data_IF_277396999601
#
_entry.id   IF_277396999601
#
_cell.length_a   1.000
_cell.length_b   1.000
_cell.length_c   1.000
_cell.angle_alpha   90.00
_cell.angle_beta   90.00
_cell.angle_gamma   90.00
#
_symmetry.space_group_name_H-M   'P 1'
#
loop_
_entity.id
_entity.type
_entity.pdbx_description
1 polymer ?
#
# COMPACT_ATOMS: atom_id res chain seq x y z
N UNK A 1 -2.61 44.00 -42.82
CA UNK A 1 -2.68 42.79 -43.38
C UNK A 1 -1.50 42.43 -43.60
N UNK A 2 -0.92 41.28 -43.60
CA UNK A 2 -0.27 40.48 -42.54
C UNK A 2 0.49 39.78 -41.04
N UNK A 3 0.19 39.30 -40.11
CA UNK A 3 0.59 38.39 -39.04
C UNK A 3 1.29 37.42 -40.05
N UNK A 4 2.82 37.30 -39.64
CA UNK A 4 3.59 36.38 -39.76
C UNK A 4 3.86 35.16 -37.83
N UNK A 5 2.64 34.15 -37.94
CA UNK A 5 2.56 33.11 -37.31
C UNK A 5 3.58 32.01 -37.78
N UNK A 6 4.49 31.76 -36.58
CA UNK A 6 4.93 31.01 -36.39
C UNK A 6 4.33 30.24 -36.08
N UNK A 7 4.70 28.37 -36.61
CA UNK A 7 4.20 27.07 -36.45
C UNK A 7 5.59 26.53 -35.92
N UNK A 8 5.38 26.23 -34.39
CA UNK A 8 6.62 25.43 -34.12
C UNK A 8 5.92 23.81 -34.31
N UNK A 9 6.47 22.63 -34.97
CA UNK A 9 5.85 21.19 -34.74
C UNK A 9 6.15 21.06 -33.82
N UNK A 10 5.08 20.13 -33.01
CA UNK A 10 5.50 19.30 -31.82
C UNK A 10 6.21 17.92 -31.92
N UNK A 11 7.35 17.94 -31.90
CA UNK A 11 7.99 16.42 -32.11
C UNK A 11 8.10 15.76 -30.69
N UNK A 12 6.83 14.92 -31.50
CA UNK A 12 6.59 13.42 -30.18
C UNK A 12 7.82 13.00 -29.92
N UNK A 13 8.46 13.16 -28.59
CA UNK A 13 9.52 11.90 -28.13
C UNK A 13 8.75 10.95 -27.15
N UNK A 14 8.98 10.00 -27.78
CA UNK A 14 8.46 8.70 -26.84
C UNK A 14 9.93 8.55 -25.83
N UNK A 15 10.06 8.39 -24.95
CA UNK A 15 11.19 7.90 -23.96
C UNK A 15 10.86 6.69 -23.28
N UNK A 16 11.32 5.71 -24.22
CA UNK A 16 11.41 4.36 -24.04
C UNK A 16 12.38 4.51 -22.43
N UNK A 17 12.40 4.09 -21.90
CA UNK A 17 12.85 3.40 -20.40
C UNK A 17 13.23 2.13 -20.81
N UNK A 18 14.15 1.89 -21.19
CA UNK A 18 14.84 0.24 -21.29
C UNK A 18 15.94 0.10 -19.75
N UNK A 19 15.78 -0.72 -19.32
CA UNK A 19 16.83 -0.65 -18.10
C UNK A 19 17.95 -1.46 -18.73
N UNK A 20 19.18 -1.18 -18.76
CA UNK A 20 20.08 -2.24 -19.43
C UNK A 20 20.06 -3.67 -18.41
N UNK A 21 20.45 -4.45 -19.70
CA UNK A 21 20.41 -5.88 -19.43
C UNK A 21 22.04 -6.59 -18.52
N UNK A 22 21.80 -6.66 -17.30
CA UNK A 22 23.31 -7.45 -16.81
C UNK A 22 23.01 -9.13 -17.12
N UNK A 23 24.19 -9.20 -18.01
CA UNK A 23 24.82 -10.77 -17.91
C UNK A 23 24.17 -11.80 -16.87
N UNK A 24 23.29 -12.54 -17.15
CA UNK A 24 24.06 -14.04 -16.63
C UNK A 24 23.86 -14.67 -18.40
N UNK A 25 24.81 -15.14 -18.39
CA UNK A 25 25.66 -16.41 -19.58
C UNK A 25 25.45 -17.69 -18.90
N UNK A 26 24.69 -18.53 -18.75
CA UNK A 26 24.97 -19.93 -19.06
C UNK A 26 23.86 -20.48 -19.33
N UNK A 27 23.89 -21.03 -20.60
CA UNK A 27 23.56 -22.98 -20.76
C UNK A 27 23.26 -22.96 -22.15
N UNK A 28 24.21 -23.44 -23.08
CA UNK A 28 24.14 -24.11 -24.86
C UNK A 28 24.02 -25.37 -23.87
N UNK A 29 23.27 -26.05 -25.06
CA UNK A 29 23.31 -27.55 -24.66
C UNK A 29 22.60 -27.50 -26.17
N UNK A 30 23.64 -28.32 -26.80
CA UNK A 30 23.67 -28.80 -28.48
C UNK A 30 22.96 -30.67 -28.65
N UNK A 31 21.83 -30.51 -28.67
CA UNK A 31 21.55 -32.02 -29.61
C UNK A 31 21.16 -31.66 -31.37
N UNK A 32 21.88 -32.31 -31.28
CA UNK A 32 21.66 -32.84 -33.04
C UNK A 32 21.37 -34.30 -32.81
N UNK A 33 20.65 -35.38 -33.24
CA UNK A 33 20.53 -36.49 -33.82
C UNK A 33 19.14 -37.08 -33.33
N UNK A 34 19.02 -37.53 -34.79
CA UNK A 34 17.56 -38.32 -34.84
C UNK A 34 18.12 -39.87 -34.47
N UNK A 35 16.85 -40.37 -33.36
CA UNK A 35 17.02 -41.97 -32.95
C UNK A 35 15.86 -42.12 -32.70
N UNK A 36 15.17 -43.40 -33.60
CA UNK A 36 14.01 -43.95 -33.28
C UNK A 36 13.25 -43.94 -32.03
N UNK A 37 12.32 -44.07 -31.71
CA UNK A 37 11.23 -44.45 -30.76
C UNK A 37 10.76 -45.39 -30.20
N UNK A 38 10.65 -46.20 -29.03
CA UNK A 38 9.63 -46.67 -29.07
C UNK A 38 8.81 -46.36 -27.64
N UNK A 39 7.02 -45.94 -27.91
CA UNK A 39 6.36 -45.54 -27.37
C UNK A 39 5.87 -45.92 -26.00
N UNK A 40 5.93 -45.59 -24.93
CA UNK A 40 4.48 -45.27 -23.90
C UNK A 40 5.15 -43.94 -23.66
N UNK A 41 4.24 -42.60 -23.44
CA UNK A 41 4.26 -42.02 -22.48
C UNK A 41 3.23 -41.40 -22.59
N UNK A 42 2.25 -42.29 -21.17
CA UNK A 42 1.33 -41.53 -20.87
C UNK A 42 1.11 -39.58 -20.70
N UNK A 43 -0.04 -39.10 -21.90
CA UNK A 43 -0.33 -38.07 -21.27
C UNK A 43 -0.93 -37.74 -20.18
N UNK A 44 -0.63 -37.88 -19.17
CA UNK A 44 -0.66 -37.27 -17.60
C UNK A 44 -0.62 -35.39 -18.66
N UNK A 45 -1.46 -35.09 -18.81
CA UNK A 45 -2.36 -33.65 -18.71
C UNK A 45 -1.78 -32.81 -17.25
N UNK A 46 -0.43 -32.55 -17.04
CA UNK A 46 0.41 -31.63 -15.71
C UNK A 46 -0.25 -30.12 -17.08
N UNK A 47 -1.19 -29.65 -16.65
CA UNK A 47 -1.68 -28.26 -17.11
C UNK A 47 -0.25 -27.49 -16.45
N UNK A 48 0.48 -26.85 -18.07
CA UNK A 48 1.68 -26.10 -17.56
C UNK A 48 0.87 -24.95 -16.23
N UNK A 49 1.21 -24.92 -15.11
CA UNK A 49 1.05 -23.68 -14.39
C UNK A 49 1.79 -22.70 -14.86
N UNK A 50 1.51 -21.80 -15.64
CA UNK A 50 2.12 -20.54 -15.96
C UNK A 50 2.12 -20.13 -14.77
N UNK A 51 3.36 -19.85 -14.60
CA UNK A 51 3.92 -18.68 -13.19
C UNK A 51 3.23 -17.90 -13.87
N UNK A 52 2.62 -17.27 -12.65
CA UNK A 52 2.22 -15.92 -12.72
C UNK A 52 2.91 -14.45 -13.62
N UNK A 53 3.33 -14.08 -14.36
CA UNK A 53 4.25 -12.83 -14.23
C UNK A 53 3.77 -11.41 -14.23
N UNK A 54 5.10 -10.68 -13.57
CA UNK A 54 4.07 -9.50 -13.30
C UNK A 54 3.91 -8.99 -14.66
N UNK A 55 3.26 -8.04 -14.86
CA UNK A 55 2.84 -6.70 -16.10
C UNK A 55 2.21 -5.69 -15.24
N UNK A 56 3.21 -4.81 -15.62
CA UNK A 56 2.53 -3.00 -15.59
C UNK A 56 3.18 -2.37 -16.12
N UNK A 57 2.07 -1.58 -17.13
CA UNK A 57 2.62 -0.60 -18.00
C UNK A 57 2.48 0.98 -17.56
N UNK A 58 3.31 1.68 -17.30
CA UNK A 58 2.89 3.50 -17.13
C UNK A 58 3.41 4.29 -18.31
N UNK A 59 1.87 4.55 -18.33
CA UNK A 59 1.92 5.46 -19.61
C UNK A 59 1.80 6.98 -19.19
N UNK A 60 1.40 8.21 -20.22
CA UNK A 60 0.71 9.13 -20.50
C UNK A 60 -0.44 8.75 -21.13
N UNK A 61 -1.39 9.43 -20.99
CA UNK A 61 -3.05 9.80 -21.69
C UNK A 61 -3.71 11.22 -21.30
N UNK A 62 -2.95 12.30 -22.23
CA UNK A 62 -3.81 13.55 -21.63
C UNK A 62 -3.02 13.70 -20.52
N UNK A 63 -3.74 14.85 -19.81
CA UNK A 63 -2.97 15.45 -18.29
C UNK A 63 -3.19 14.13 -17.26
N UNK A 64 -2.82 12.97 -17.69
CA UNK A 64 -3.41 11.41 -16.74
C UNK A 64 -1.53 10.68 -17.04
N UNK A 65 -1.15 10.37 -16.06
CA UNK A 65 -0.54 9.01 -15.78
C UNK A 65 -1.37 7.96 -16.01
N UNK A 66 -1.63 7.18 -16.71
CA UNK A 66 -2.42 5.74 -17.17
C UNK A 66 -1.06 4.82 -16.65
N UNK A 67 -1.71 3.71 -15.42
CA UNK A 67 -1.19 2.67 -14.80
C UNK A 67 -2.01 1.55 -14.70
N UNK A 68 -2.10 0.63 -16.17
CA UNK A 68 -2.26 -0.40 -16.25
C UNK A 68 -1.36 -1.72 -15.65
N UNK A 69 -2.15 -2.58 -14.92
CA UNK A 69 -1.66 -3.49 -14.07
C UNK A 69 -2.05 -4.80 -13.67
N UNK A 70 -1.39 -6.11 -13.66
CA UNK A 70 -2.01 -7.21 -13.57
C UNK A 70 -2.19 -7.43 -11.87
N UNK A 71 -1.29 -6.48 -11.30
CA UNK A 71 -1.30 -6.76 -9.51
C UNK A 71 -0.54 -7.82 -9.30
N UNK A 72 0.40 -8.92 -9.59
CA UNK A 72 1.36 -9.49 -9.35
C UNK A 72 2.38 -9.23 -9.16
N UNK A 73 3.14 -9.13 -8.12
CA UNK A 73 4.54 -8.40 -8.02
C UNK A 73 5.48 -9.24 -8.42
N UNK A 74 6.33 -8.31 -8.75
CA UNK A 74 8.05 -8.59 -9.57
C UNK A 74 8.82 -8.98 -8.59
N UNK A 75 8.46 -9.59 -7.47
CA UNK A 75 9.19 -9.94 -6.27
C UNK A 75 8.63 -11.15 -5.61
N UNK A 76 9.31 -12.01 -5.20
CA UNK A 76 9.36 -13.00 -4.22
C UNK A 76 8.03 -12.82 -3.12
N UNK A 77 6.50 -13.69 -3.07
CA UNK A 77 5.47 -13.58 -2.18
C UNK A 77 5.73 -14.62 -1.51
N UNK A 78 5.43 -14.51 0.19
CA UNK A 78 4.63 -15.80 0.64
C UNK A 78 3.99 -16.68 0.33
N UNK A 79 3.83 -17.58 0.71
CA UNK A 79 2.73 -18.69 0.14
C UNK A 79 1.56 -18.48 0.72
N UNK A 80 0.39 -18.42 -0.60
CA UNK A 80 -0.52 -18.14 -0.46
C UNK A 80 -1.51 -19.30 -1.39
N UNK A 81 -2.90 -19.77 -0.55
CA UNK A 81 -3.31 -19.57 0.73
C UNK A 81 -2.67 -20.01 1.65
N UNK A 82 -2.58 -19.54 3.12
CA UNK A 82 -1.85 -19.56 4.18
C UNK A 82 -3.44 -19.89 5.36
N UNK A 83 -2.31 -20.16 6.45
CA UNK A 83 -3.33 -20.21 7.56
C UNK A 83 -4.16 -19.04 7.87
N UNK A 84 -3.92 -17.57 7.90
CA UNK A 84 -3.97 -16.49 8.36
C UNK A 84 -5.14 -15.73 6.88
N UNK A 85 -4.68 -16.34 5.62
CA UNK A 85 -5.33 -16.27 4.32
C UNK A 85 -5.56 -17.04 3.43
N UNK A 86 -6.74 -17.60 3.01
CA UNK A 86 -7.39 -18.60 2.51
C UNK A 86 -7.33 -18.24 1.30
N UNK A 87 -7.22 -17.10 0.57
CA UNK A 87 -6.85 -16.71 -1.47
C UNK A 87 -5.82 -17.36 -1.41
N UNK A 88 -5.69 -17.26 -3.04
CA UNK A 88 -4.71 -17.27 -3.65
C UNK A 88 -4.22 -16.33 -4.45
N UNK A 89 -3.30 -15.67 -4.94
CA UNK A 89 -2.74 -14.78 -5.56
C UNK A 89 -3.23 -15.19 -7.38
N UNK A 90 -4.44 -14.17 -7.45
CA UNK A 90 -4.21 -14.15 -9.37
C UNK A 90 -4.19 -12.86 -10.09
N UNK A 91 -4.03 -12.64 -11.74
CA UNK A 91 -3.95 -12.14 -12.16
C UNK A 91 -4.95 -11.02 -12.08
N UNK A 92 -5.18 -9.75 -11.73
CA UNK A 92 -6.11 -9.01 -11.92
C UNK A 92 -5.71 -8.01 -13.37
N UNK A 93 -7.03 -7.26 -13.56
CA UNK A 93 -7.10 -6.01 -14.54
C UNK A 93 -7.55 -4.93 -14.28
N UNK A 94 -6.01 -4.45 -13.52
CA UNK A 94 -6.40 -2.50 -12.76
C UNK A 94 -5.95 -2.08 -13.71
N UNK A 95 -6.86 -0.61 -13.81
CA UNK A 95 -6.45 0.70 -14.69
C UNK A 95 -6.56 1.69 -14.03
N UNK A 96 -5.20 2.13 -13.43
CA UNK A 96 -5.32 3.82 -12.76
C UNK A 96 -5.17 4.85 -13.35
N UNK A 97 -5.31 6.11 -12.99
CA UNK A 97 -5.10 7.00 -13.75
C UNK A 97 -4.32 8.39 -12.57
N UNK A 98 -3.43 9.03 -12.30
CA UNK A 98 -2.99 9.82 -11.62
C UNK A 98 -2.36 11.23 -12.67
N UNK A 99 -2.98 12.40 -11.72
CA UNK A 99 -2.55 13.70 -12.55
C UNK A 99 -1.37 13.74 -12.58
N UNK A 100 -0.56 14.10 -13.78
CA UNK A 100 0.62 14.51 -14.36
C UNK A 100 0.58 15.98 -13.30
N UNK A 101 0.66 16.49 -13.09
CA UNK A 101 0.39 18.04 -12.73
C UNK A 101 -0.08 18.31 -11.66
N UNK A 102 -0.18 17.19 -10.02
CA UNK A 102 -0.97 17.29 -9.22
C UNK A 102 -0.81 18.85 -8.60
N UNK A 103 -1.88 19.20 -7.63
CA UNK A 103 -1.73 20.04 -6.69
C UNK A 103 -2.42 20.12 -5.81
N UNK A 104 -1.64 20.55 -4.30
CA UNK A 104 -2.55 20.43 -3.14
C UNK A 104 -4.05 20.98 -3.04
N UNK A 105 -4.80 20.41 -2.49
CA UNK A 105 -5.82 21.02 -2.18
C UNK A 105 -6.40 21.82 -0.98
N UNK A 106 -5.23 22.06 -0.56
CA UNK A 106 -5.27 22.89 0.36
C UNK A 106 -5.96 22.07 1.80
N UNK A 107 -6.65 21.19 2.03
CA UNK A 107 -6.75 20.41 3.25
C UNK A 107 -7.03 19.16 2.73
N UNK A 108 -6.72 18.09 3.85
CA UNK A 108 -6.11 16.24 3.59
C UNK A 108 -7.63 15.95 3.71
N UNK A 109 -7.77 14.73 2.42
CA UNK A 109 -8.91 14.23 2.72
C UNK A 109 -8.24 12.55 3.05
N UNK A 110 -9.02 12.28 4.12
CA UNK A 110 -8.62 10.73 4.36
C UNK A 110 -8.97 9.00 3.48
N UNK A 111 -8.04 9.02 3.52
CA UNK A 111 -7.89 7.41 2.42
C UNK A 111 -8.66 6.63 2.70
N UNK A 112 -9.50 6.41 3.29
CA UNK A 112 -10.45 5.03 3.79
C UNK A 112 -11.13 4.63 2.45
N UNK A 113 -11.48 3.84 2.14
CA UNK A 113 -11.95 3.24 0.86
C UNK A 113 -11.26 3.92 -0.57
N UNK A 114 -9.77 3.71 -0.41
CA UNK A 114 -8.91 3.90 -1.59
C UNK A 114 -8.00 3.21 -1.71
N UNK A 115 -7.42 2.33 -2.69
CA UNK A 115 -5.72 2.45 -2.66
C UNK A 115 -5.07 4.02 -2.61
N UNK A 116 -4.22 3.90 -1.65
CA UNK A 116 -3.43 5.17 -1.51
C UNK A 116 -2.90 5.33 -2.91
N UNK A 117 -2.08 4.29 -3.02
CA UNK A 117 -1.16 4.78 -4.77
C UNK A 117 -1.32 3.18 -5.21
N UNK A 118 -0.37 3.18 -6.20
CA UNK A 118 0.08 1.73 -6.97
C UNK A 118 1.41 1.99 -7.08
N UNK A 119 1.96 0.77 -6.77
CA UNK A 119 3.77 0.55 -6.43
C UNK A 119 4.15 0.64 -8.07
N UNK A 120 5.71 0.85 -8.42
CA UNK A 120 6.21 0.64 -9.41
C UNK A 120 5.90 -0.72 -10.29
N UNK A 121 5.87 -1.37 -9.66
CA UNK A 121 5.33 -2.91 -9.86
C UNK A 121 4.10 -2.71 -10.25
N UNK A 122 3.26 -1.93 -10.12
CA UNK A 122 1.40 -2.28 -10.66
C UNK A 122 0.90 -3.53 -9.30
N UNK A 123 1.60 -3.29 -8.04
CA UNK A 123 0.85 -3.44 -6.85
C UNK A 123 0.09 -2.39 -6.02
N UNK A 124 -1.36 -2.43 -5.64
CA UNK A 124 -1.85 -1.60 -4.99
C UNK A 124 -1.01 -1.36 -3.60
N UNK A 125 -1.33 -0.18 -3.32
CA UNK A 125 -0.81 0.38 -1.61
C UNK A 125 -2.25 0.47 -1.17
N UNK A 126 -2.96 -0.07 0.12
CA UNK A 126 -3.61 -0.55 0.55
C UNK A 126 -4.43 0.07 2.22
N UNK A 127 -3.61 1.02 2.59
CA UNK A 127 -3.32 1.33 4.17
C UNK A 127 -4.48 0.98 4.86
N UNK A 128 -5.64 0.85 4.69
CA UNK A 128 -6.99 0.26 5.61
C UNK A 128 -7.37 -0.60 5.46
N UNK A 129 -7.73 -1.44 6.31
CA UNK A 129 -8.34 -2.55 6.45
C UNK A 129 -9.83 -2.45 6.12
N UNK A 130 -10.34 -3.79 6.09
CA UNK A 130 -12.16 -3.79 6.39
C UNK A 130 -12.17 -4.21 7.34
N UNK A 131 -11.07 -4.14 8.76
CA UNK A 131 -11.77 -4.91 9.71
C UNK A 131 -11.88 -4.17 10.28
N UNK A 132 -13.27 -4.42 11.27
CA UNK A 132 -13.45 -3.30 11.97
C UNK A 132 -14.03 -3.50 13.55
N UNK A 133 -13.90 -3.55 14.99
CA UNK A 133 -13.95 -4.12 16.01
C UNK A 133 -15.33 -4.16 16.23
N UNK A 134 -16.51 -5.28 16.29
CA UNK A 134 -17.38 -5.90 16.06
C UNK A 134 -18.39 -4.97 14.96
N UNK A 135 -17.96 -4.69 13.90
CA UNK A 135 -18.26 -3.90 12.62
C UNK A 135 -18.93 -3.07 12.90
N UNK A 136 -17.82 -1.69 14.26
CA UNK A 136 -18.33 -0.48 14.07
C UNK A 136 -17.36 -0.05 13.35
N UNK A 137 -17.48 0.64 12.23
CA UNK A 137 -16.97 1.26 11.01
C UNK A 137 -15.95 2.42 11.96
N UNK A 138 -16.36 2.90 12.97
CA UNK A 138 -15.35 4.03 13.91
C UNK A 138 -14.54 3.67 14.59
N UNK A 139 -13.98 2.04 14.23
CA UNK A 139 -12.94 2.10 14.80
C UNK A 139 -12.40 0.57 13.94
N UNK A 140 -11.26 0.85 12.99
CA UNK A 140 -10.96 0.28 11.86
C UNK A 140 -9.44 -0.12 12.71
N UNK A 141 -9.60 -1.26 12.18
CA UNK A 141 -7.66 -2.24 12.81
C UNK A 141 -6.42 -1.80 11.80
N UNK A 142 -5.90 -1.14 12.54
CA UNK A 142 -4.71 -1.42 11.54
C UNK A 142 -3.40 -2.69 11.19
N UNK A 143 -4.11 -2.42 9.92
CA UNK A 143 -3.29 -3.79 9.09
C UNK A 143 -1.43 -4.55 10.09
N UNK A 144 -0.75 -3.64 10.06
CA UNK A 144 0.37 -3.96 10.26
C UNK A 144 0.39 -3.78 12.00
N UNK A 145 -0.57 -3.31 12.65
CA UNK A 145 -0.39 -3.38 14.33
C UNK A 145 -0.25 -4.64 14.76
N UNK A 146 -0.06 -5.52 13.72
CA UNK A 146 -0.41 -7.02 14.66
C UNK A 146 -1.52 -7.34 15.64
N UNK A 147 -2.55 -6.93 15.58
CA UNK A 147 -3.73 -7.35 16.58
C UNK A 147 -4.69 -7.84 15.54
N UNK A 148 -4.64 -8.20 14.35
CA UNK A 148 -5.50 -8.72 13.54
C UNK A 148 -4.64 -9.96 12.34
N UNK A 149 -4.96 -11.40 12.51
CA UNK A 149 -3.43 -11.80 12.08
C UNK A 149 -4.56 -11.65 10.50
N UNK A 150 -3.89 -11.06 9.38
CA UNK A 150 -4.21 -11.03 7.96
C UNK A 150 -3.84 -12.19 7.01
N UNK A 151 -2.84 -12.41 7.72
CA UNK A 151 -2.17 -13.66 7.25
C UNK A 151 -1.15 -12.86 6.14
N UNK A 152 -0.34 -11.76 6.48
CA UNK A 152 0.58 -10.77 5.70
C UNK A 152 1.70 -11.97 5.59
N UNK A 153 2.06 -11.09 4.57
CA UNK A 153 3.62 -11.98 4.06
C UNK A 153 4.86 -11.32 4.48
N UNK A 154 6.02 -11.44 3.99
CA UNK A 154 7.31 -10.38 4.62
C UNK A 154 7.58 -9.16 3.81
N UNK A 155 6.40 -9.22 3.17
CA UNK A 155 6.30 -7.81 2.22
C UNK A 155 4.87 -6.88 2.64
N UNK A 156 4.65 -7.40 3.83
CA UNK A 156 3.41 -6.47 4.31
C UNK A 156 2.26 -6.79 3.83
N UNK A 157 1.66 -7.56 2.76
CA UNK A 157 0.56 -7.45 1.86
C UNK A 157 0.20 -8.81 1.73
N UNK A 158 -1.14 -9.05 1.81
CA UNK A 158 -1.66 -10.11 1.60
C UNK A 158 -2.50 -10.19 0.40
N UNK A 159 -3.36 -11.55 0.25
CA UNK A 159 -4.11 -11.40 -1.28
C UNK A 159 -5.82 -10.95 -0.33
N UNK A 160 -6.41 -10.44 -1.30
CA UNK A 160 -8.15 -9.75 -0.62
C UNK A 160 -8.84 -10.88 -1.46
N UNK A 161 -10.40 -11.33 -0.84
CA UNK A 161 -11.26 -11.91 -2.66
C UNK A 161 -10.76 -11.69 -3.49
N UNK A 162 -11.17 -12.59 -4.31
CA UNK A 162 -11.09 -12.79 -5.78
C UNK A 162 -9.58 -12.65 -6.01
N UNK A 163 -8.67 -12.76 -5.56
CA UNK A 163 -7.10 -13.03 -5.85
C UNK A 163 -6.19 -11.70 -5.73
N UNK A 164 -6.68 -10.89 -5.70
CA UNK A 164 -5.82 -9.43 -6.02
C UNK A 164 -4.62 -9.07 -4.64
N UNK A 165 -3.62 -9.36 -4.67
CA UNK A 165 -2.58 -8.74 -3.48
C UNK A 165 -2.21 -7.46 -3.84
N UNK A 166 -1.58 -6.95 -2.27
CA UNK A 166 -1.24 -5.27 -2.30
C UNK A 166 -0.74 -5.66 -1.46
N UNK A 167 -0.48 -4.19 -0.47
CA UNK A 167 0.29 -3.74 0.29
C UNK A 167 -0.31 -2.72 1.46
N UNK A 168 -0.15 -3.18 2.26
CA UNK A 168 -0.55 -2.99 4.07
C UNK A 168 0.58 -1.68 4.06
N UNK A 169 1.71 -2.45 4.46
CA UNK A 169 3.36 -1.79 4.93
C UNK A 169 4.20 -1.90 4.04
N UNK A 170 5.92 -2.12 4.66
CA UNK A 170 6.94 -2.03 3.47
C UNK A 170 6.54 -2.94 2.57
N UNK A 171 6.84 -2.83 1.44
CA UNK A 171 6.45 -3.44 0.57
C UNK A 171 8.80 -4.54 0.47
N UNK A 172 9.28 -5.20 1.19
CA UNK A 172 10.05 -5.78 1.17
C UNK A 172 10.84 -5.71 0.28
N UNK A 173 10.46 -6.69 -0.78
CA UNK A 173 10.87 -7.36 -1.82
C UNK A 173 10.38 -6.37 -3.19
N UNK A 174 9.80 -5.08 -3.13
CA UNK A 174 9.83 -4.21 -3.78
C UNK A 174 11.13 -3.27 -3.52
N UNK A 175 11.46 -2.99 -2.42
CA UNK A 175 12.39 -2.04 -1.84
C UNK A 175 14.20 -2.53 -1.90
N UNK A 176 13.91 -3.64 -2.50
CA UNK A 176 15.72 -4.63 -2.77
C UNK A 176 16.77 -3.30 -2.79
N UNK A 177 16.99 -2.18 -3.29
CA UNK A 177 17.98 -1.23 -3.46
C UNK A 177 17.45 -0.07 -3.09
N UNK A 178 18.03 -0.19 -1.57
CA UNK A 178 17.80 1.08 -0.38
C UNK A 178 19.17 1.45 -0.57
N UNK A 179 19.61 2.76 -0.33
CA UNK A 179 21.12 3.49 0.45
C UNK A 179 20.66 3.97 1.42
N UNK A 180 20.91 4.73 2.86
CA UNK A 180 20.75 5.45 3.51
C UNK A 180 21.33 6.42 3.62
N UNK A 181 22.53 6.34 2.40
CA UNK A 181 23.23 7.33 1.71
C UNK A 181 22.68 8.16 0.84
N UNK A 182 21.53 7.99 0.02
CA UNK A 182 21.03 8.42 -1.27
C UNK A 182 19.70 8.47 -1.27
N UNK A 183 18.92 9.97 -1.98
CA UNK A 183 17.76 10.04 -1.63
C UNK A 183 16.95 8.57 -2.73
N UNK A 184 15.88 8.55 -1.68
CA UNK A 184 15.11 7.47 -1.94
C UNK A 184 14.61 7.43 -3.61
N UNK A 185 14.16 6.37 -4.24
CA UNK A 185 14.02 6.26 -5.57
C UNK A 185 12.14 6.26 -5.51
N UNK A 186 11.59 6.66 -6.74
CA UNK A 186 10.05 6.67 -6.60
C UNK A 186 9.51 5.04 -6.37
N UNK A 187 9.43 4.34 -5.95
CA UNK A 187 8.47 2.99 -5.43
C UNK A 187 6.95 3.49 -5.92
N UNK A 188 6.39 4.38 -6.13
CA UNK A 188 4.79 4.79 -6.80
C UNK A 188 4.62 5.93 -6.93
N UNK A 189 3.07 6.06 -7.74
CA UNK A 189 2.15 7.08 -7.41
C UNK A 189 1.14 7.27 -6.88
N UNK A 190 0.34 8.16 -6.30
CA UNK A 190 -0.54 8.37 -5.03
C UNK A 190 -1.48 8.60 -6.11
N UNK A 191 -2.60 8.55 -5.54
CA UNK A 191 -3.96 8.29 -6.15
C UNK A 191 -3.98 9.90 -6.80
N UNK A 192 -3.66 11.06 -5.72
CA UNK A 192 -4.05 12.22 -6.38
C UNK A 192 -2.78 12.89 -7.32
N UNK A 193 -1.88 11.81 -7.74
CA UNK A 193 -0.72 12.03 -9.08
C UNK A 193 0.56 12.34 -8.38
N UNK A 194 0.70 12.80 -6.74
CA UNK A 194 2.21 12.73 -6.13
C UNK A 194 2.86 11.84 -6.23
N UNK A 195 4.27 11.75 -6.58
CA UNK A 195 5.66 10.62 -6.16
C UNK A 195 5.10 10.11 -4.94
N UNK A 196 5.31 8.40 -4.67
CA UNK A 196 5.66 8.27 -3.59
C UNK A 196 7.14 7.35 -2.96
N UNK A 197 7.82 8.00 -2.52
CA UNK A 197 9.30 7.70 -1.88
C UNK A 197 9.03 6.59 -0.89
N UNK A 198 10.44 5.50 -0.95
CA UNK A 198 10.79 5.10 0.43
C UNK A 198 11.68 6.04 1.51
N UNK A 199 12.11 6.05 2.81
CA UNK A 199 11.96 6.25 3.81
C UNK A 199 12.71 7.46 3.59
N UNK A 200 13.89 7.55 2.53
CA UNK A 200 15.04 8.27 2.60
C UNK A 200 14.99 9.79 1.70
N UNK A 201 15.13 11.10 2.21
CA UNK A 201 14.95 12.39 1.74
C UNK A 201 15.92 13.08 2.29
N UNK A 202 16.07 14.67 1.29
CA UNK A 202 16.86 15.11 2.04
C UNK A 202 16.73 15.72 3.14
N UNK A 203 17.41 16.12 4.50
CA UNK A 203 17.67 17.02 5.49
C UNK A 203 16.64 18.14 5.03
N UNK A 204 17.24 19.20 4.36
CA UNK A 204 16.76 20.04 3.81
C UNK A 204 15.66 19.95 2.65
N UNK A 205 14.32 20.07 2.61
CA UNK A 205 13.81 19.73 1.81
C UNK A 205 14.04 20.39 0.34
N UNK A 206 14.84 22.12 0.91
CA UNK A 206 14.96 22.68 0.02
C UNK A 206 16.11 23.06 -1.19
N UNK A 207 17.18 21.86 -0.28
CA UNK A 207 18.64 21.49 -0.88
C UNK A 207 18.94 20.19 -1.02
N UNK A 208 19.08 19.79 -2.55
CA UNK A 208 19.65 18.44 -2.90
C UNK A 208 20.79 18.10 -2.54
N UNK A 209 21.83 19.41 -2.33
CA UNK A 209 22.94 18.77 -1.59
C UNK A 209 22.87 18.57 0.03
N UNK A 210 22.41 19.12 0.82
CA UNK A 210 21.81 18.66 2.07
C UNK A 210 22.44 17.06 2.54
N UNK A 211 22.54 16.50 3.66
CA UNK A 211 22.59 15.24 4.11
C UNK A 211 21.44 14.48 3.56
N UNK A 212 22.06 13.03 3.48
CA UNK A 212 20.60 12.22 3.80
C UNK A 212 20.03 11.54 5.00
N UNK A 213 18.37 11.77 5.10
CA UNK A 213 18.48 11.24 6.63
C UNK A 213 17.15 10.17 6.33
N UNK A 214 16.58 9.68 7.41
CA UNK A 214 15.38 8.68 7.45
C UNK A 214 14.23 9.63 7.65
N UNK A 215 13.23 10.19 7.01
CA UNK A 215 11.80 11.00 7.17
C UNK A 215 11.33 10.45 8.13
N UNK A 216 10.82 10.96 8.76
CA UNK A 216 9.62 10.86 9.99
C UNK A 216 8.70 11.38 10.25
N UNK A 217 7.50 10.24 11.02
CA UNK A 217 6.01 10.96 10.75
C UNK A 217 5.82 11.76 11.93
N UNK A 218 4.85 12.58 12.21
CA UNK A 218 4.65 13.59 13.48
C UNK A 218 3.29 12.82 14.14
N UNK A 219 2.87 11.70 13.71
CA UNK A 219 1.80 11.01 13.84
C UNK A 219 1.97 10.07 15.61
N UNK A 220 1.33 10.31 16.49
CA UNK A 220 1.71 9.11 18.13
C UNK A 220 0.49 8.42 17.82
N UNK A 221 0.16 7.73 18.94
CA UNK A 221 -0.69 6.98 19.53
C UNK A 221 -1.13 8.08 20.48
N UNK A 222 -2.24 8.56 21.07
CA UNK A 222 -2.82 9.10 21.82
C UNK A 222 -3.00 8.31 23.23
N UNK A 223 -2.44 9.46 24.26
CA UNK A 223 -2.59 9.04 25.77
C UNK A 223 -3.97 8.62 26.19
N UNK A 224 -3.56 8.02 27.17
CA UNK A 224 -5.08 7.53 27.98
C UNK A 224 -6.11 6.58 27.37
N UNK A 225 -7.29 6.78 27.84
CA UNK A 225 -8.11 5.47 27.52
C UNK A 225 -8.87 5.97 26.36
N UNK A 226 -9.26 5.21 25.67
CA UNK A 226 -11.03 5.40 24.53
C UNK A 226 -11.98 5.55 25.42
N UNK A 227 -12.55 6.55 24.71
CA UNK A 227 -14.03 6.73 24.91
C UNK A 227 -15.14 5.95 24.44
N UNK A 228 -15.50 4.79 25.10
CA UNK A 228 -16.66 4.24 24.21
C UNK A 228 -16.10 2.80 23.08
N UNK A 229 -16.74 2.30 22.02
CA UNK A 229 -16.76 1.66 21.40
C UNK A 229 -15.22 0.47 22.34
N UNK A 230 -14.66 0.01 21.45
CA UNK A 230 -13.55 -1.23 21.97
C UNK A 230 -12.62 -0.46 23.78
N UNK A 231 -12.75 0.42 24.53
CA UNK A 231 -12.59 0.72 25.53
C UNK A 231 -11.21 0.65 26.07
N UNK A 232 -10.14 0.61 26.64
CA UNK A 232 -8.85 0.56 26.83
C UNK A 232 -7.89 1.99 26.73
N UNK A 233 -6.99 1.32 26.79
CA UNK A 233 -5.63 2.39 26.29
C UNK A 233 -5.57 2.28 25.16
N UNK A 234 -5.47 3.70 24.40
CA UNK A 234 -5.49 3.98 22.98
C UNK A 234 -3.91 2.70 22.48
N UNK A 235 -4.02 1.47 22.29
CA UNK A 235 -2.61 1.00 21.85
C UNK A 235 -1.92 1.18 20.64
N UNK A 236 -2.56 1.79 20.00
CA UNK A 236 -2.10 2.09 18.08
C UNK A 236 -3.16 0.96 17.27
N UNK A 237 -3.70 -0.17 18.04
CA UNK A 237 -4.30 -1.24 17.10
C UNK A 237 -5.28 -0.62 16.18
N UNK A 238 -5.99 0.61 16.20
CA UNK A 238 -7.12 1.09 15.48
C UNK A 238 -6.40 2.48 15.10
N UNK A 239 -6.89 2.70 13.99
CA UNK A 239 -6.48 4.01 13.24
C UNK A 239 -6.82 5.09 14.03
N UNK A 240 -8.03 4.94 14.82
CA UNK A 240 -8.82 5.86 15.72
C UNK A 240 -7.86 6.84 16.88
N UNK A 241 -7.03 5.53 17.17
CA UNK A 241 -5.94 5.53 18.72
C UNK A 241 -4.97 6.63 17.58
N UNK A 242 -4.52 7.12 16.73
CA UNK A 242 -3.58 7.84 16.27
C UNK A 242 -3.59 9.62 16.63
N UNK A 243 -2.95 10.56 16.90
CA UNK A 243 -3.17 11.45 16.22
C UNK A 243 -1.71 12.35 15.80
N UNK A 244 -2.40 13.09 14.72
CA UNK A 244 -1.47 14.51 14.42
C UNK A 244 -0.33 15.00 15.64
N UNK A 245 0.64 15.18 15.40
CA UNK A 245 1.09 16.60 15.84
C UNK A 245 1.92 17.67 15.23
N UNK A 246 1.35 19.02 15.26
CA UNK A 246 2.00 19.72 14.51
C UNK A 246 3.25 19.94 14.87
N UNK A 247 3.94 20.16 14.03
CA UNK A 247 5.85 20.56 14.09
C UNK A 247 6.28 19.09 14.79
N UNK A 248 6.20 17.81 14.90
CA UNK A 248 6.88 17.06 14.76
C UNK A 248 7.14 16.09 13.73
N UNK A 249 8.45 15.51 13.58
CA UNK A 249 8.79 14.34 12.53
C UNK A 249 8.87 15.85 11.28
N UNK A 250 9.63 15.27 10.11
CA UNK A 250 9.49 16.07 9.03
C UNK A 250 8.52 16.11 7.93
N UNK A 251 7.78 14.95 8.26
CA UNK A 251 6.56 14.82 6.83
C UNK A 251 4.98 15.55 7.87
N UNK A 252 4.25 16.15 6.78
CA UNK A 252 2.75 16.74 7.41
C UNK A 252 1.79 15.82 7.96
N UNK A 253 0.92 16.19 8.20
CA UNK A 253 -0.11 14.77 8.23
C UNK A 253 -0.05 14.05 7.09
N UNK A 254 -0.24 14.34 6.41
CA UNK A 254 -0.31 13.31 5.13
C UNK A 254 0.68 12.40 4.83
N UNK A 255 2.06 12.50 5.51
CA UNK A 255 3.58 11.99 5.68
C UNK A 255 3.78 12.26 4.17
N UNK A 256 3.61 13.91 3.72
CA UNK A 256 4.19 13.91 2.96
C UNK A 256 5.10 15.34 3.36
N UNK A 257 5.52 15.56 2.27
CA UNK A 257 6.50 17.20 2.45
C UNK A 257 6.24 17.81 0.93
N UNK A 258 6.82 18.97 1.17
CA UNK A 258 7.01 20.04 -0.74
C UNK A 258 8.48 19.82 -0.44
N UNK A 259 9.78 19.26 -1.23
CA UNK A 259 10.55 18.96 -1.09
C UNK A 259 11.01 18.84 -2.45
N UNK A 260 12.62 19.35 -2.94
CA UNK A 260 13.05 19.26 -4.33
C UNK A 260 13.59 17.20 -4.09
N UNK A 261 14.21 16.90 -5.16
CA UNK A 261 14.21 15.22 -5.29
C UNK A 261 15.07 14.98 -6.59
N UNK A 262 15.91 14.44 -7.33
CA UNK A 262 16.35 13.63 -8.15
C UNK A 262 15.36 14.12 -9.38
N UNK A 263 14.03 14.07 -9.39
CA UNK A 263 13.20 13.86 -10.90
C UNK A 263 12.71 14.97 -10.66
N UNK A 264 12.43 15.75 -9.40
CA UNK A 264 11.69 16.86 -9.33
C UNK A 264 12.57 17.70 -9.02
N UNK A 265 14.03 18.43 -9.45
CA UNK A 265 14.81 19.34 -8.56
C UNK A 265 14.53 20.77 -8.69
N UNK A 266 13.41 21.12 -9.45
CA UNK A 266 12.92 22.45 -9.21
C UNK A 266 11.47 22.15 -7.62
N UNK A 267 11.53 21.25 -7.28
CA UNK A 267 10.60 20.96 -6.10
C UNK A 267 8.99 20.52 -6.42
N UNK A 268 8.95 19.07 -5.61
CA UNK A 268 7.38 18.65 -5.91
C UNK A 268 6.82 18.52 -4.18
N UNK A 269 5.74 18.50 -4.14
CA UNK A 269 4.94 17.97 -3.13
C UNK A 269 5.50 16.16 -3.06
N UNK A 270 5.70 15.10 -2.24
CA UNK A 270 6.02 14.26 -2.17
C UNK A 270 5.37 13.49 -0.56
N UNK A 271 5.15 12.25 -1.11
CA UNK A 271 4.64 11.48 0.05
C UNK A 271 5.96 10.27 0.42
N UNK A 272 6.15 10.25 1.32
CA UNK A 272 7.16 9.09 1.99
C UNK A 272 6.81 7.66 2.64
N UNK A 273 7.01 6.81 2.21
CA UNK A 273 6.82 5.48 3.54
C UNK A 273 7.74 5.34 4.48
N UNK A 274 7.37 5.53 5.73
CA UNK A 274 8.20 5.51 7.32
C UNK A 274 8.29 4.37 7.67
N UNK A 275 9.33 4.41 8.19
CA UNK A 275 9.67 3.03 9.32
C UNK A 275 8.74 2.89 10.70
N UNK A 276 8.55 3.72 10.73
CA UNK A 276 7.36 4.35 12.18
C UNK A 276 5.87 4.45 11.64
N UNK A 277 4.69 4.64 12.07
CA UNK A 277 2.93 4.50 11.80
C UNK A 277 3.01 6.12 11.27
N UNK A 278 2.46 6.49 10.07
CA UNK A 278 2.17 5.54 9.74
C UNK A 278 2.58 5.04 8.48
N UNK A 279 3.02 3.44 8.32
CA UNK A 279 4.12 3.26 6.94
C UNK A 279 3.85 3.41 5.71
N UNK A 280 2.21 3.58 5.42
CA UNK A 280 1.76 4.14 4.39
C UNK A 280 0.40 5.03 4.69
N UNK A 281 1.03 6.33 3.94
CA UNK A 281 0.19 7.71 4.30
C UNK A 281 -1.44 6.98 4.03
N UNK A 282 -1.97 7.82 5.44
CA UNK A 282 -3.95 7.90 5.41
C UNK A 282 -4.19 8.73 4.84
N UNK A 283 -3.68 9.90 4.40
CA UNK A 283 -3.85 10.82 4.02
C UNK A 283 -3.83 11.55 2.18
N UNK A 284 -4.59 11.69 1.54
CA UNK A 284 -4.35 13.02 0.49
C UNK A 284 -4.13 14.40 0.76
N UNK A 285 -3.29 15.09 0.26
CA UNK A 285 -3.13 16.46 0.48
C UNK A 285 -3.41 16.94 -1.06
N UNK A 286 -3.84 16.48 -2.07
CA UNK A 286 -4.49 16.25 -3.07
C UNK A 286 -5.63 16.10 -3.62
N UNK A 287 -6.18 15.76 -4.51
CA UNK A 287 -7.25 15.18 -4.94
C UNK A 287 -7.79 14.38 -5.64
N UNK A 288 -7.92 12.67 -4.57
CA UNK A 288 -7.80 11.40 -5.35
C UNK A 288 -8.18 11.51 -6.45
N UNK A 289 -7.72 10.67 -7.53
CA UNK A 289 -8.47 10.03 -8.83
C UNK A 289 -9.52 8.95 -8.64
N UNK A 290 -10.97 8.97 -9.12
CA UNK A 290 -11.62 7.82 -8.56
C UNK A 290 -11.07 6.39 -9.25
N UNK A 291 -10.62 6.57 -10.18
CA UNK A 291 -9.98 4.68 -10.71
C UNK A 291 -9.15 4.48 -9.17
N UNK A 292 -8.65 4.81 -8.15
CA UNK A 292 -8.04 4.60 -7.31
C UNK A 292 -8.93 3.78 -5.85
N UNK A 293 -10.42 4.41 -6.38
CA UNK A 293 -11.33 3.69 -5.29
C UNK A 293 -11.61 2.24 -5.11
N UNK A 294 -11.58 1.35 -4.21
CA UNK A 294 -11.84 0.38 -3.89
C UNK A 294 -13.59 0.09 -4.15
N UNK A 295 -13.24 -0.62 -4.98
CA UNK A 295 -14.74 -1.35 -5.44
C UNK A 295 -15.71 -1.69 -4.36
N UNK A 296 -16.70 -2.11 -4.42
CA UNK A 296 -17.45 -3.01 -2.85
C UNK A 296 -17.04 -4.38 -3.21
N UNK A 297 -16.57 -5.65 -2.27
CA UNK A 297 -16.03 -6.63 -2.55
C UNK A 297 -17.23 -7.74 -3.59
N UNK A 298 -16.69 -8.03 -4.32
CA UNK A 298 -17.18 -8.78 -5.63
C UNK A 298 -17.91 -9.83 -4.67
N UNK A 299 -19.10 -9.80 -4.65
CA UNK A 299 -19.92 -10.45 -3.91
C UNK A 299 -20.21 -12.27 -4.64
N UNK A 300 -18.91 -12.71 -4.11
CA UNK A 300 -18.30 -14.31 -4.58
C UNK A 300 -19.27 -14.58 -3.10
N UNK A 301 -20.24 -15.43 -3.28
CA UNK A 301 -21.23 -16.13 -2.06
C UNK A 301 -20.02 -17.23 -1.59
N UNK A 302 -19.31 -16.84 -0.81
CA UNK A 302 -18.44 -18.27 -0.05
C UNK A 302 -19.68 -18.71 0.79
N UNK A 303 -18.81 -19.21 1.77
CA UNK A 303 -20.04 -20.49 2.71
C UNK A 303 -19.51 -19.25 4.01
N UNK A 304 -20.86 -18.75 4.45
CA UNK A 304 -21.25 -17.91 5.47
C UNK A 304 -20.27 -17.58 6.77
N UNK A 305 -19.84 -16.70 7.38
CA UNK A 305 -19.15 -16.28 8.12
C UNK A 305 -19.28 -17.62 9.06
N UNK A 306 -17.77 -18.48 9.77
CA UNK A 306 -17.98 -19.07 10.68
C UNK A 306 -17.90 -17.99 12.02
N UNK A 307 -19.19 -18.65 13.21
CA UNK A 307 -18.81 -17.69 14.23
C UNK A 307 -18.00 -17.78 15.02
N UNK A 308 -17.24 -16.69 15.49
CA UNK A 308 -15.96 -17.28 16.20
C UNK A 308 -15.80 -17.71 17.35
N UNK A 309 -14.79 -18.36 17.57
CA UNK A 309 -14.83 -19.96 18.15
C UNK A 309 -15.11 -19.50 19.83
N UNK A 310 -16.04 -20.16 20.33
CA UNK A 310 -16.90 -19.96 21.61
C UNK A 310 -15.46 -20.19 22.63
N UNK A 311 -14.99 -19.15 23.23
CA UNK A 311 -13.22 -19.45 24.23
C UNK A 311 -12.93 -18.78 24.81
N UNK A 312 -13.11 -17.02 24.02
CA UNK A 312 -12.79 -16.07 24.63
C UNK A 312 -12.97 -15.54 26.00
N UNK A 313 -13.21 -16.01 27.04
CA UNK A 313 -13.61 -15.37 28.49
C UNK A 313 -13.79 -14.17 28.44
N UNK A 314 -15.10 -13.41 28.56
CA UNK A 314 -15.05 -12.00 29.15
C UNK A 314 -14.28 -11.86 30.53
N UNK A 315 -13.58 -10.52 29.91
CA UNK A 315 -13.08 -9.98 30.89
C UNK A 315 -13.92 -9.87 32.39
N UNK A 316 -13.94 -10.24 33.11
CA UNK A 316 -14.51 -9.47 34.60
C UNK A 316 -14.83 -8.20 34.72
N UNK A 317 -16.36 -7.33 34.71
CA UNK A 317 -16.22 -6.19 35.04
C UNK A 317 -15.43 -5.20 36.05
N UNK A 318 -15.35 -3.99 35.80
CA UNK A 318 -14.69 -3.63 37.45
C UNK A 318 -15.49 -3.45 38.66
N UNK A 319 -15.02 -4.03 39.37
CA UNK A 319 -15.85 -4.08 40.81
C UNK A 319 -16.21 -2.58 41.39
N UNK A 320 -17.09 -2.09 41.28
CA UNK A 320 -17.84 -0.69 41.67
C UNK A 320 -18.52 -1.32 42.89
N UNK A 321 -17.20 -0.67 44.71
CA UNK A 321 -17.55 -0.88 45.28
C UNK A 321 -18.78 -0.27 45.76
N UNK A 322 -20.01 -0.50 45.73
CA UNK A 322 -21.33 0.91 46.27
C UNK A 322 -21.79 -0.63 48.11
N UNK A 323 -21.29 -0.10 48.71
CA UNK A 323 -21.90 0.06 49.96
C UNK A 323 -23.16 0.34 50.45
N UNK A 324 -24.38 -0.72 50.83
CA UNK A 324 -25.58 -0.39 50.50
C UNK A 324 -25.54 0.08 52.88
N UNK A 325 -26.56 0.96 52.92
CA UNK A 325 -26.87 1.43 53.84
C UNK A 325 -27.81 0.65 54.59
N UNK A 326 -28.06 0.33 56.09
CA UNK A 326 -28.75 -0.70 56.38
C UNK A 326 -30.37 0.29 56.70
N UNK A 327 -31.00 -0.42 56.36
CA UNK A 327 -32.95 -0.13 56.31
C UNK A 327 -33.61 -1.05 57.30
N UNK A 328 -34.16 -0.45 58.22
CA UNK A 328 -35.03 -0.99 59.33
C UNK A 328 -35.92 -1.80 59.11
N UNK A 329 -36.54 -2.78 59.73
CA UNK A 329 -37.12 -3.73 60.12
C UNK A 329 -38.55 -2.82 60.41
N UNK A 330 -39.27 -2.97 60.24
CA UNK A 330 -41.06 -2.76 61.14
C UNK A 330 -41.25 -4.39 62.01
N UNK A 331 -42.17 -4.08 62.92
CA UNK A 331 -43.89 -3.37 62.72
C UNK A 331 -44.18 -1.91 62.96
#
# INVERSE_FOLDING_TARGET
MPNKIHRHAHHRIVEEFTSPPLVDQKRRQLVTGLGLLPAALMLSGIGRAWALSNRVSIGTEGPYRVIRSNAIPDHDTGRFPNPGNPNAITAQDLSFRAPLQPARAGRYTIGKGWNFGVAVNGVPFDPFTAEFWLGDRNWNYDAIAGFVDLGLDENNAHVQPGGKYHYHGWPKGLIRAWSPNSHSPIIGWAADGFPIYAAYGYADPADSGSPIKAMTSGWRVRQGARQGGPGGSHDGRFFEDWEWLDGKGDLDRANGRQTVTPEFPNGTYAYFLTESWPVIPRYFAGTPDRSFRIGPPSGGHGPGMRPPPRGMHRPPPPGGMHRRPPGGGLP
#
